data_IF_069861250951
#
_entry.id   IF_069861250951
#
_cell.length_a   1.000
_cell.length_b   1.000
_cell.length_c   1.000
_cell.angle_alpha   90.00
_cell.angle_beta   90.00
_cell.angle_gamma   90.00
#
_symmetry.space_group_name_H-M   'P 1'
#
loop_
_entity.id
_entity.type
_entity.pdbx_description
1 polymer ?
#
# COMPACT_ATOMS: atom_id res chain seq x y z
N UNK A 1 15.14 -43.20 -55.76
CA UNK A 1 15.21 -43.69 -54.51
C UNK A 1 15.01 -42.67 -53.45
N UNK A 2 13.96 -42.78 -52.58
CA UNK A 2 13.81 -41.67 -51.93
C UNK A 2 13.93 -41.93 -50.08
N UNK A 3 13.48 -41.26 -49.00
CA UNK A 3 13.83 -40.17 -48.33
C UNK A 3 14.29 -40.51 -47.02
N UNK A 4 14.48 -40.05 -45.63
CA UNK A 4 13.96 -38.53 -44.89
C UNK A 4 15.17 -38.23 -43.60
N UNK A 5 14.41 -37.29 -43.46
CA UNK A 5 15.02 -36.57 -41.68
C UNK A 5 15.92 -35.23 -41.73
N UNK A 6 15.90 -34.38 -40.29
CA UNK A 6 14.68 -34.40 -39.57
C UNK A 6 15.10 -33.53 -38.43
N UNK A 7 14.23 -32.57 -38.03
CA UNK A 7 14.25 -31.39 -36.72
C UNK A 7 15.82 -30.41 -36.82
N UNK A 8 15.67 -29.48 -36.37
CA UNK A 8 14.76 -28.60 -35.43
C UNK A 8 14.43 -27.19 -34.89
N UNK A 9 13.08 -27.09 -35.08
CA UNK A 9 12.68 -25.08 -35.10
C UNK A 9 12.87 -25.03 -33.56
N UNK A 10 13.32 -23.89 -32.81
CA UNK A 10 13.63 -23.65 -31.46
C UNK A 10 12.07 -23.04 -31.32
N UNK A 11 11.85 -23.60 -30.27
CA UNK A 11 10.58 -23.02 -29.16
C UNK A 11 10.77 -22.15 -28.45
N UNK A 12 10.11 -20.64 -29.08
CA UNK A 12 9.97 -19.62 -28.55
C UNK A 12 8.18 -19.52 -27.83
N UNK A 13 8.48 -19.70 -26.57
CA UNK A 13 7.22 -19.91 -25.81
C UNK A 13 6.02 -18.88 -26.14
N UNK A 14 5.09 -19.33 -26.31
CA UNK A 14 3.17 -18.81 -26.16
C UNK A 14 3.20 -18.66 -24.70
N UNK A 15 2.72 -17.60 -24.33
CA UNK A 15 2.36 -16.72 -23.56
C UNK A 15 1.59 -16.08 -24.14
N UNK A 16 0.64 -16.30 -25.32
CA UNK A 16 -0.43 -15.48 -26.09
C UNK A 16 -1.31 -16.40 -26.05
N UNK A 17 -2.48 -16.59 -25.37
CA UNK A 17 -4.09 -17.19 -25.24
C UNK A 17 -4.88 -16.05 -26.84
N UNK A 18 -5.04 -16.67 -27.74
CA UNK A 18 -5.55 -15.78 -28.84
C UNK A 18 -7.00 -15.88 -28.17
N UNK A 19 -7.31 -14.12 -27.41
CA UNK A 19 -8.62 -13.99 -27.22
C UNK A 19 -8.60 -13.01 -28.59
N UNK A 20 -9.18 -13.95 -29.96
CA UNK A 20 -9.25 -13.08 -31.05
C UNK A 20 -10.78 -13.51 -31.47
N UNK A 21 -11.56 -12.44 -31.37
CA UNK A 21 -13.14 -12.96 -32.21
C UNK A 21 -14.06 -13.94 -31.59
N UNK A 22 -14.55 -14.47 -30.99
CA UNK A 22 -15.87 -15.20 -30.35
C UNK A 22 -16.93 -14.26 -30.26
N UNK A 23 -18.28 -14.24 -31.58
CA UNK A 23 -19.15 -14.09 -30.97
C UNK A 23 -19.81 -14.55 -29.63
N UNK A 24 -19.89 -14.67 -28.71
CA UNK A 24 -20.82 -15.38 -27.66
C UNK A 24 -21.65 -15.22 -27.59
N UNK A 25 -22.65 -16.34 -28.18
CA UNK A 25 -24.13 -16.45 -28.47
C UNK A 25 -24.15 -18.23 -27.38
N UNK A 26 -25.28 -18.33 -26.39
CA UNK A 26 -25.45 -19.69 -25.93
C UNK A 26 -25.50 -19.48 -24.63
N UNK A 27 -26.45 -19.99 -23.93
CA UNK A 27 -26.62 -20.18 -22.57
C UNK A 27 -26.31 -21.72 -22.20
N UNK A 28 -26.70 -21.92 -20.66
CA UNK A 28 -27.34 -23.36 -20.21
C UNK A 28 -26.09 -24.14 -19.61
N UNK A 29 -26.29 -23.94 -18.31
CA UNK A 29 -26.37 -25.31 -17.72
C UNK A 29 -25.39 -25.89 -16.83
N UNK A 30 -24.74 -26.16 -15.97
CA UNK A 30 -24.87 -27.13 -14.70
C UNK A 30 -23.88 -27.04 -13.07
N UNK A 31 -24.70 -27.06 -12.38
CA UNK A 31 -23.85 -28.10 -11.51
C UNK A 31 -22.97 -27.41 -10.49
N UNK A 32 -23.54 -26.54 -9.31
CA UNK A 32 -23.16 -26.47 -8.02
C UNK A 32 -22.58 -27.62 -7.06
N UNK A 33 -21.33 -27.68 -6.98
CA UNK A 33 -20.86 -28.58 -5.58
C UNK A 33 -20.62 -27.02 -4.85
N UNK A 34 -21.23 -27.35 -3.31
CA UNK A 34 -21.12 -26.81 -2.40
C UNK A 34 -19.73 -27.82 -1.77
N UNK A 35 -18.46 -26.86 -0.94
CA UNK A 35 -17.90 -27.38 -0.15
C UNK A 35 -17.42 -26.63 1.23
N UNK A 36 -18.36 -26.40 2.37
CA UNK A 36 -18.02 -25.79 3.40
C UNK A 36 -16.48 -26.54 4.27
N UNK A 37 -16.15 -24.96 5.03
CA UNK A 37 -14.80 -25.47 5.32
C UNK A 37 -14.89 -24.92 6.81
N UNK A 38 -14.05 -25.51 8.03
CA UNK A 38 -14.31 -24.81 9.38
C UNK A 38 -13.42 -24.14 9.80
N UNK A 39 -13.64 -22.85 10.64
CA UNK A 39 -12.86 -22.10 11.22
C UNK A 39 -12.43 -22.95 12.15
N UNK A 40 -11.16 -22.36 12.61
CA UNK A 40 -10.15 -22.37 13.89
C UNK A 40 -10.40 -20.77 14.71
N UNK A 41 -10.60 -20.54 15.88
CA UNK A 41 -10.06 -19.35 16.84
C UNK A 41 -9.04 -20.02 17.70
N UNK A 42 -8.24 -19.42 17.99
CA UNK A 42 -7.70 -19.36 19.23
C UNK A 42 -7.78 -18.44 19.75
N UNK A 43 -8.36 -17.95 21.00
CA UNK A 43 -8.57 -17.30 22.12
C UNK A 43 -7.03 -17.15 23.28
N UNK A 44 -6.57 -16.24 23.24
CA UNK A 44 -5.31 -16.30 25.01
C UNK A 44 -6.72 -16.07 25.68
N UNK A 45 -6.61 -16.50 27.25
CA UNK A 45 -7.14 -15.64 28.33
C UNK A 45 -6.46 -16.09 29.68
N UNK A 46 -5.75 -15.18 30.04
CA UNK A 46 -5.56 -14.41 30.94
C UNK A 46 -5.93 -14.90 32.48
N UNK A 47 -4.73 -14.82 33.40
CA UNK A 47 -4.77 -13.99 34.92
C UNK A 47 -3.52 -13.95 35.89
N UNK A 48 -3.04 -13.05 36.04
CA UNK A 48 -3.36 -11.87 37.31
C UNK A 48 -2.61 -12.48 38.53
N UNK A 49 -1.94 -11.57 39.23
CA UNK A 49 -2.03 -10.71 40.69
C UNK A 49 -0.41 -11.13 40.97
N UNK A 50 -0.09 -9.72 41.76
CA UNK A 50 -0.80 -7.86 41.89
C UNK A 50 0.06 -7.57 43.07
N UNK A 51 -0.06 -6.20 43.18
CA UNK A 51 0.43 -5.33 43.99
C UNK A 51 1.91 -5.05 44.01
N UNK A 52 1.98 -3.22 43.27
CA UNK A 52 1.29 -2.19 43.50
C UNK A 52 2.25 -1.67 45.25
N UNK A 53 2.56 -0.95 45.43
CA UNK A 53 2.09 0.66 44.86
C UNK A 53 3.75 1.94 45.91
N UNK A 54 3.35 3.22 45.31
CA UNK A 54 3.82 4.52 45.96
C UNK A 54 5.94 4.27 45.88
N UNK A 55 5.80 5.74 45.41
CA UNK A 55 6.55 7.00 45.47
C UNK A 55 6.44 7.74 46.84
N UNK A 56 6.60 8.81 47.69
CA UNK A 56 7.87 9.78 46.36
C UNK A 56 8.85 10.40 47.64
N UNK A 57 9.65 11.38 47.14
CA UNK A 57 10.29 12.26 48.04
C UNK A 57 11.52 12.26 48.92
N UNK A 58 12.28 12.89 49.28
CA UNK A 58 12.69 14.55 48.92
C UNK A 58 14.24 14.87 50.08
N UNK A 59 14.41 15.53 49.45
CA UNK A 59 15.87 16.12 49.97
C UNK A 59 16.69 16.08 51.01
N UNK A 60 17.78 16.01 51.41
CA UNK A 60 18.94 16.40 52.29
C UNK A 60 20.72 16.48 52.70
N UNK A 61 21.03 17.25 52.53
CA UNK A 61 22.72 17.04 52.75
C UNK A 61 22.61 16.32 54.38
N UNK A 62 23.97 15.88 54.74
CA UNK A 62 24.50 16.09 56.54
C UNK A 62 25.39 15.51 56.71
N UNK A 63 26.79 16.46 56.83
CA UNK A 63 27.67 15.48 57.37
C UNK A 63 27.92 15.13 58.34
N UNK A 64 28.67 13.76 59.01
CA UNK A 64 29.58 13.71 60.20
C UNK A 64 28.98 12.82 61.30
N UNK A 65 28.98 11.88 61.64
CA UNK A 65 29.65 11.48 62.88
C UNK A 65 30.01 9.90 63.33
N UNK A 66 31.25 9.81 63.61
CA UNK A 66 31.35 8.40 64.95
C UNK A 66 30.65 7.02 64.72
N UNK A 67 31.08 6.04 65.51
CA UNK A 67 32.41 6.01 65.60
C UNK A 67 32.97 4.30 66.15
N UNK A 68 33.94 4.05 65.33
CA UNK A 68 34.49 2.56 65.54
C UNK A 68 34.74 2.03 66.92
N UNK A 69 33.67 1.80 67.57
CA UNK A 69 34.47 0.88 69.11
C UNK A 69 33.93 -0.64 68.85
N UNK A 70 34.87 -1.43 69.32
CA UNK A 70 34.91 -3.00 69.59
C UNK A 70 35.43 -3.74 69.06
N UNK A 71 36.24 -4.15 68.91
CA UNK A 71 36.70 -5.36 70.25
C UNK A 71 38.04 -5.61 70.06
N UNK A 72 39.08 -5.74 71.20
CA UNK A 72 40.49 -5.97 70.95
C UNK A 72 40.25 -7.43 71.98
N UNK A 73 40.85 -8.52 70.96
CA UNK A 73 41.60 -9.73 71.68
C UNK A 73 42.14 -10.33 70.98
N UNK A 74 43.45 -10.93 70.85
CA UNK A 74 44.37 -11.35 71.98
C UNK A 74 45.91 -11.02 71.22
N UNK A 75 46.70 -11.67 72.41
CA UNK A 75 47.99 -12.53 72.10
C UNK A 75 49.32 -11.32 72.63
N UNK A 76 49.67 -10.07 73.55
CA UNK A 76 50.92 -10.15 74.12
C UNK A 76 51.74 -11.55 73.52
N UNK A 77 53.00 -11.41 72.89
CA UNK A 77 54.48 -11.49 73.02
C UNK A 77 55.22 -10.90 72.25
N UNK A 78 56.67 -9.90 72.30
CA UNK A 78 57.77 -9.82 72.14
C UNK A 78 58.14 -9.64 70.62
N UNK A 79 58.46 -8.08 70.09
CA UNK A 79 59.39 -8.09 69.94
C UNK A 79 59.10 -6.49 69.12
N UNK A 80 59.62 -5.60 69.58
CA UNK A 80 59.99 -4.27 69.84
C UNK A 80 60.54 -3.55 68.72
N UNK A 81 60.52 -4.59 67.88
CA UNK A 81 61.20 -4.10 66.30
C UNK A 81 60.00 -4.44 64.70
N UNK A 82 58.69 -4.87 65.16
CA UNK A 82 58.02 -5.19 64.14
C UNK A 82 56.75 -3.97 64.13
N UNK A 83 56.41 -3.35 64.86
CA UNK A 83 55.32 -2.50 64.50
C UNK A 83 55.83 -1.50 63.85
N UNK A 84 56.85 -0.67 63.52
CA UNK A 84 57.06 0.01 62.97
C UNK A 84 56.90 0.23 61.49
N UNK A 85 57.80 -1.25 61.03
CA UNK A 85 57.47 -1.53 59.44
C UNK A 85 56.27 -2.56 58.79
N UNK A 86 55.20 -3.21 59.79
CA UNK A 86 53.89 -3.01 60.03
C UNK A 86 52.82 -1.69 59.50
N UNK A 87 53.53 -0.86 60.41
CA UNK A 87 52.28 0.70 60.15
C UNK A 87 52.86 1.29 58.97
N UNK A 88 54.41 1.24 58.00
CA UNK A 88 54.81 1.77 57.23
C UNK A 88 54.11 0.70 56.13
N UNK A 89 54.08 -0.48 56.48
CA UNK A 89 53.56 -1.35 54.98
C UNK A 89 52.26 -0.71 54.55
N UNK A 90 51.41 -0.76 55.94
CA UNK A 90 49.88 -0.16 56.30
C UNK A 90 49.78 1.25 55.08
N UNK A 91 50.48 1.92 55.81
CA UNK A 91 50.74 3.28 55.06
C UNK A 91 51.31 3.48 53.66
N UNK A 92 52.26 2.75 53.42
CA UNK A 92 52.58 2.29 51.98
C UNK A 92 51.16 1.44 51.14
N UNK A 93 50.57 0.69 51.24
CA UNK A 93 49.57 -0.17 51.20
C UNK A 93 48.74 0.90 50.98
N UNK A 94 48.20 1.88 51.34
CA UNK A 94 46.80 2.69 51.97
C UNK A 94 47.24 3.83 50.68
N UNK A 95 48.47 4.26 50.64
CA UNK A 95 48.99 5.13 49.46
C UNK A 95 48.47 4.42 48.24
N UNK A 96 48.91 3.62 47.90
CA UNK A 96 49.14 3.13 46.24
C UNK A 96 47.73 2.48 46.14
N UNK A 97 46.64 2.07 47.04
CA UNK A 97 45.18 2.21 47.04
C UNK A 97 44.50 3.46 46.49
N UNK A 98 45.08 4.88 47.14
CA UNK A 98 44.92 6.33 47.03
C UNK A 98 44.95 6.44 45.21
N UNK A 99 46.20 5.76 45.12
CA UNK A 99 47.14 6.38 43.53
C UNK A 99 46.02 6.02 42.79
N UNK A 100 45.67 4.42 43.22
CA UNK A 100 45.13 3.08 42.36
C UNK A 100 43.50 4.52 41.70
N UNK A 101 42.88 4.49 43.00
CA UNK A 101 41.55 5.21 42.82
C UNK A 101 41.68 6.29 42.19
N UNK A 102 42.57 7.33 42.70
CA UNK A 102 42.54 8.22 41.99
C UNK A 102 42.87 8.28 40.03
N UNK A 103 43.52 7.03 39.88
CA UNK A 103 43.56 6.55 38.35
C UNK A 103 42.08 6.33 37.75
N UNK A 104 41.83 5.27 38.63
CA UNK A 104 40.23 4.70 38.31
C UNK A 104 39.35 5.94 38.06
N UNK A 105 39.07 6.79 38.98
CA UNK A 105 38.63 8.21 38.53
C UNK A 105 38.82 8.75 37.39
N UNK A 106 40.22 9.63 37.03
CA UNK A 106 40.42 10.14 35.81
C UNK A 106 39.64 9.26 34.31
N UNK A 107 40.17 7.66 34.68
CA UNK A 107 40.10 7.01 34.09
C UNK A 107 38.33 6.94 33.38
N UNK A 108 37.58 6.70 34.30
CA UNK A 108 36.08 6.36 34.30
C UNK A 108 35.58 8.35 34.07
N UNK A 109 36.45 9.26 34.27
CA UNK A 109 36.26 10.78 34.06
C UNK A 109 35.94 10.56 32.34
N UNK A 110 37.18 10.03 31.79
CA UNK A 110 37.53 10.13 30.53
C UNK A 110 36.51 9.32 30.14
N UNK A 111 36.11 8.17 30.38
CA UNK A 111 35.08 6.76 29.68
C UNK A 111 33.49 8.13 29.46
N UNK A 112 33.58 8.90 30.46
CA UNK A 112 32.27 9.40 30.82
C UNK A 112 32.36 10.73 29.77
N UNK A 113 33.20 11.77 30.09
CA UNK A 113 33.23 12.41 28.57
C UNK A 113 33.47 11.85 27.25
N UNK A 114 34.18 11.01 26.80
CA UNK A 114 34.19 10.30 25.43
C UNK A 114 32.73 9.88 25.08
N UNK A 115 31.65 9.35 26.38
CA UNK A 115 30.37 9.44 26.05
C UNK A 115 29.59 9.91 25.68
N UNK A 116 29.87 11.43 26.26
CA UNK A 116 28.64 12.21 26.43
C UNK A 116 29.14 13.13 24.90
N UNK A 117 30.34 13.01 24.79
CA UNK A 117 30.89 12.99 23.38
C UNK A 117 29.47 12.42 22.05
N UNK A 118 29.90 11.22 21.79
CA UNK A 118 29.29 10.44 21.76
C UNK A 118 27.45 10.42 21.51
N UNK A 119 27.06 11.10 22.21
CA UNK A 119 25.79 11.73 22.71
C UNK A 119 25.31 12.77 22.26
N UNK A 120 26.29 13.71 22.01
CA UNK A 120 26.27 14.67 21.36
C UNK A 120 26.26 14.83 19.85
N UNK A 121 27.33 14.00 19.74
CA UNK A 121 27.41 13.45 17.47
C UNK A 121 25.81 12.79 17.75
N UNK A 122 25.47 12.02 18.39
CA UNK A 122 24.58 11.49 17.57
C UNK A 122 23.02 11.87 18.04
N UNK A 123 22.68 12.95 18.63
CA UNK A 123 21.94 13.48 18.75
C UNK A 123 21.83 14.87 17.49
N UNK A 124 23.15 15.35 17.39
CA UNK A 124 23.83 16.48 15.81
C UNK A 124 22.81 15.22 14.34
N UNK A 125 23.48 13.72 14.44
CA UNK A 125 22.64 13.52 13.68
C UNK A 125 21.50 12.79 13.65
N UNK A 126 20.47 13.17 14.76
CA UNK A 126 19.14 12.50 15.07
C UNK A 126 18.24 13.67 14.03
N UNK A 127 19.15 15.36 14.41
CA UNK A 127 18.58 16.57 14.21
C UNK A 127 18.56 16.58 12.49
N UNK A 128 19.67 15.80 12.09
CA UNK A 128 20.03 16.02 11.00
C UNK A 128 19.20 15.38 10.02
N UNK A 129 18.77 14.02 10.86
CA UNK A 129 18.17 12.89 9.89
C UNK A 129 16.07 13.69 10.06
N UNK A 130 16.37 14.00 11.26
CA UNK A 130 14.93 14.68 11.47
C UNK A 130 14.48 15.95 10.33
N UNK A 131 15.77 16.49 10.37
CA UNK A 131 15.26 17.59 8.94
C UNK A 131 15.52 17.27 7.61
N UNK A 132 16.16 15.98 7.19
CA UNK A 132 16.55 15.30 5.76
C UNK A 132 14.78 14.78 5.72
N UNK A 133 14.26 14.14 6.70
CA UNK A 133 13.10 13.43 6.77
C UNK A 133 11.87 14.75 7.14
N UNK A 134 12.13 15.78 7.44
CA UNK A 134 11.00 16.85 7.14
C UNK A 134 11.31 17.45 5.85
N UNK A 135 12.57 17.59 5.46
CA UNK A 135 12.54 18.35 3.61
C UNK A 135 12.05 16.81 2.74
N UNK A 136 12.42 15.50 2.94
CA UNK A 136 11.86 14.48 2.19
C UNK A 136 10.32 14.29 2.18
N UNK A 137 9.57 14.77 3.37
CA UNK A 137 8.17 15.45 3.33
C UNK A 137 7.71 16.42 2.63
N UNK A 138 8.15 17.21 3.06
CA UNK A 138 8.05 18.73 2.11
C UNK A 138 8.01 17.67 0.51
N UNK A 139 9.27 17.72 0.05
CA UNK A 139 9.31 17.39 -1.17
C UNK A 139 8.84 16.46 -1.69
N UNK A 140 8.11 15.67 -0.48
CA UNK A 140 6.99 14.48 -1.03
C UNK A 140 5.71 15.31 -1.24
N UNK A 141 5.77 16.12 -0.61
CA UNK A 141 4.06 17.00 -0.26
C UNK A 141 4.29 18.16 -1.63
N UNK A 142 5.90 18.42 -2.37
CA UNK A 142 5.77 19.25 -3.30
C UNK A 142 5.57 18.26 -4.29
N UNK A 143 6.05 16.95 -4.41
CA UNK A 143 5.27 15.95 -5.70
C UNK A 143 3.97 16.06 -5.29
N UNK A 144 3.58 15.89 -4.31
CA UNK A 144 1.89 16.05 -4.21
C UNK A 144 1.07 17.47 -4.42
N UNK A 145 1.70 18.31 -4.36
CA UNK A 145 1.35 19.92 -4.73
C UNK A 145 2.32 20.65 -5.49
N UNK A 146 1.90 20.90 -7.15
CA UNK A 146 3.30 20.80 -8.08
C UNK A 146 3.93 21.59 -7.93
N UNK A 147 5.39 22.30 -8.11
CA UNK A 147 5.66 23.04 -9.25
C UNK A 147 7.36 22.64 -8.79
N UNK A 148 7.66 22.19 -10.57
CA UNK A 148 8.71 22.34 -10.96
C UNK A 148 10.68 22.44 -10.58
N UNK A 149 10.97 21.22 -11.19
CA UNK A 149 13.03 21.38 -10.77
C UNK A 149 13.65 20.89 -11.75
N UNK A 150 14.06 19.98 -12.65
CA UNK A 150 14.79 19.24 -13.45
C UNK A 150 15.27 18.24 -13.14
N UNK A 151 15.56 17.11 -13.79
CA UNK A 151 16.40 15.84 -13.80
C UNK A 151 16.22 14.55 -12.74
N UNK A 152 15.67 13.87 -13.28
CA UNK A 152 15.47 12.45 -13.27
C UNK A 152 14.70 11.75 -13.25
N UNK A 153 14.11 10.66 -13.95
CA UNK A 153 13.09 9.65 -14.05
C UNK A 153 11.47 10.26 -14.29
N UNK A 154 11.45 10.18 -15.85
CA UNK A 154 10.25 10.41 -16.57
C UNK A 154 8.68 9.49 -15.76
N UNK A 155 8.50 8.91 -15.03
CA UNK A 155 7.65 8.46 -14.18
C UNK A 155 6.46 9.08 -13.74
N UNK A 156 7.24 10.08 -12.62
CA UNK A 156 6.42 10.93 -11.84
C UNK A 156 5.79 11.86 -12.60
N UNK A 157 6.08 12.56 -13.82
CA UNK A 157 5.78 13.13 -14.77
C UNK A 157 4.51 12.50 -15.78
N UNK A 158 4.68 11.19 -15.33
CA UNK A 158 3.29 10.75 -16.30
C UNK A 158 2.09 10.81 -15.60
N UNK A 159 2.33 10.18 -14.13
CA UNK A 159 1.61 10.32 -13.01
C UNK A 159 0.79 11.73 -12.40
N UNK A 160 1.86 12.57 -12.37
CA UNK A 160 0.88 13.97 -12.29
C UNK A 160 0.15 14.32 -13.33
N UNK A 161 0.82 14.05 -14.19
CA UNK A 161 0.11 14.84 -15.70
C UNK A 161 -1.61 14.06 -15.67
N UNK A 162 -1.70 12.80 -15.51
CA UNK A 162 -2.66 11.88 -15.41
C UNK A 162 -3.81 12.55 -14.21
N UNK A 163 -3.19 13.02 -13.08
CA UNK A 163 -3.90 13.26 -12.51
C UNK A 163 -4.47 14.68 -12.76
N UNK A 164 -3.31 15.41 -13.38
CA UNK A 164 -4.31 16.74 -14.13
C UNK A 164 -5.31 16.31 -14.65
N UNK A 165 -5.42 15.68 -15.36
CA UNK A 165 -6.06 15.38 -16.13
C UNK A 165 -7.85 14.76 -16.18
N UNK A 166 -7.21 13.64 -15.34
CA UNK A 166 -8.48 13.33 -14.19
C UNK A 166 -9.54 14.82 -13.42
N UNK A 167 -8.32 15.05 -12.94
CA UNK A 167 -9.34 16.42 -12.03
C UNK A 167 -9.80 17.10 -13.02
N UNK A 168 -9.62 17.54 -14.26
CA UNK A 168 -10.47 18.39 -15.56
C UNK A 168 -11.25 17.46 -15.70
N UNK A 169 -10.82 16.09 -15.99
CA UNK A 169 -12.61 15.24 -16.33
C UNK A 169 -13.73 15.12 -15.65
N UNK A 170 -13.07 14.78 -14.13
CA UNK A 170 -13.92 15.40 -12.80
C UNK A 170 -14.74 16.57 -13.06
N UNK A 171 -14.46 17.84 -13.17
CA UNK A 171 -14.88 19.29 -13.62
C UNK A 171 -15.94 18.86 -14.39
N UNK A 172 -15.49 18.51 -15.84
CA UNK A 172 -16.17 18.17 -16.79
C UNK A 172 -17.14 17.19 -16.96
N UNK A 173 -17.17 16.23 -16.37
CA UNK A 173 -18.12 15.42 -15.46
C UNK A 173 -19.27 15.90 -15.06
N UNK A 174 -18.96 16.48 -13.90
CA UNK A 174 -19.90 17.84 -13.18
C UNK A 174 -20.75 18.47 -14.03
N UNK A 175 -20.32 18.77 -14.84
CA UNK A 175 -20.54 19.99 -15.88
C UNK A 175 -22.09 18.59 -16.96
N UNK A 176 -21.43 17.60 -17.15
CA UNK A 176 -22.83 16.72 -17.92
C UNK A 176 -23.46 16.50 -16.87
N UNK A 177 -23.13 16.40 -15.51
CA UNK A 177 -24.53 15.97 -14.62
C UNK A 177 -25.16 16.86 -14.92
N UNK A 178 -24.64 18.43 -14.95
CA UNK A 178 -25.73 19.25 -13.96
C UNK A 178 -26.50 19.71 -15.40
N UNK A 179 -26.52 19.36 -16.76
CA UNK A 179 -26.79 19.52 -17.77
C UNK A 179 -28.02 18.13 -18.04
N UNK A 180 -27.81 16.96 -17.47
CA UNK A 180 -28.52 16.14 -17.31
C UNK A 180 -29.49 16.49 -16.55
N UNK A 181 -29.29 17.00 -15.07
CA UNK A 181 -30.50 17.23 -14.60
C UNK A 181 -31.04 18.32 -14.71
N UNK A 182 -31.02 19.65 -15.47
CA UNK A 182 -31.43 20.18 -15.88
C UNK A 182 -32.46 20.06 -16.92
N UNK A 183 -31.83 19.12 -17.83
CA UNK A 183 -32.48 18.52 -18.86
C UNK A 183 -34.01 17.77 -18.56
N UNK A 184 -33.69 16.56 -17.30
CA UNK A 184 -34.44 15.81 -16.66
C UNK A 184 -35.68 16.76 -16.18
N UNK A 185 -35.37 17.61 -15.32
CA UNK A 185 -36.07 18.78 -14.46
C UNK A 185 -36.98 19.57 -15.41
N UNK A 186 -36.71 20.12 -16.45
CA UNK A 186 -37.61 20.58 -17.89
C UNK A 186 -37.66 19.47 -18.51
N UNK A 187 -38.32 18.32 -18.22
CA UNK A 187 -38.72 17.39 -19.05
C UNK A 187 -38.47 17.61 -20.56
N UNK A 188 -37.24 17.84 -21.01
CA UNK A 188 -36.90 18.13 -22.60
C UNK A 188 -37.57 16.57 -23.27
N UNK A 189 -37.26 17.27 -24.42
CA UNK A 189 -37.54 15.81 -25.51
C UNK A 189 -36.84 14.49 -25.46
N UNK A 190 -37.02 13.53 -25.45
CA UNK A 190 -36.17 12.37 -25.84
C UNK A 190 -35.21 12.55 -26.48
N UNK A 191 -35.20 12.76 -27.66
CA UNK A 191 -33.97 13.14 -28.61
C UNK A 191 -32.97 14.29 -28.08
N UNK A 192 -33.53 15.41 -27.54
CA UNK A 192 -32.64 16.35 -26.89
C UNK A 192 -31.70 15.34 -25.69
N UNK A 193 -32.06 14.81 -25.32
CA UNK A 193 -32.46 14.43 -23.73
C UNK A 193 -30.86 13.06 -24.38
N UNK A 194 -31.70 12.58 -25.27
CA UNK A 194 -30.29 11.37 -25.92
C UNK A 194 -29.21 12.09 -26.52
N UNK A 195 -29.23 13.44 -27.13
CA UNK A 195 -27.52 13.71 -26.85
C UNK A 195 -27.23 13.80 -25.91
N UNK A 196 -27.43 14.81 -24.73
CA UNK A 196 -26.60 14.84 -23.64
C UNK A 196 -26.37 13.33 -23.13
N UNK A 197 -26.82 11.93 -22.87
CA UNK A 197 -26.98 10.49 -22.57
C UNK A 197 -25.85 10.10 -23.36
N UNK A 198 -25.71 10.63 -24.78
CA UNK A 198 -24.08 10.31 -25.77
C UNK A 198 -23.38 10.96 -25.28
N UNK A 199 -23.42 12.10 -24.52
CA UNK A 199 -22.37 13.27 -24.68
C UNK A 199 -21.69 12.53 -23.40
N UNK A 200 -22.85 12.54 -22.51
CA UNK A 200 -22.04 11.94 -20.87
C UNK A 200 -21.16 10.58 -21.12
N UNK A 201 -22.34 9.54 -22.30
CA UNK A 201 -21.33 8.36 -22.36
C UNK A 201 -19.88 8.34 -23.00
N UNK A 202 -20.10 9.26 -23.91
CA UNK A 202 -18.22 9.36 -24.66
C UNK A 202 -17.86 10.29 -23.87
N UNK A 203 -17.40 11.08 -22.88
CA UNK A 203 -17.08 11.51 -21.78
C UNK A 203 -16.54 10.48 -20.65
N UNK A 204 -17.49 9.22 -20.24
CA UNK A 204 -16.61 8.04 -19.60
C UNK A 204 -15.93 7.19 -20.70
N UNK A 205 -16.01 7.27 -21.94
CA UNK A 205 -14.92 6.55 -22.82
C UNK A 205 -13.72 7.30 -23.08
N UNK A 206 -13.69 8.86 -22.98
CA UNK A 206 -12.48 9.68 -22.89
C UNK A 206 -11.45 9.22 -21.73
N UNK A 207 -12.56 8.57 -20.27
CA UNK A 207 -11.53 8.32 -18.90
C UNK A 207 -11.51 7.22 -19.44
N UNK A 208 -11.71 6.11 -20.15
CA UNK A 208 -10.88 5.19 -20.36
C UNK A 208 -10.00 4.98 -21.08
N UNK A 209 -9.57 6.02 -22.19
CA UNK A 209 -8.74 6.79 -23.02
C UNK A 209 -7.52 6.82 -22.24
N UNK A 210 -7.78 7.80 -21.21
CA UNK A 210 -6.88 8.68 -20.47
C UNK A 210 -6.11 7.34 -19.31
N UNK A 211 -7.41 6.91 -18.96
CA UNK A 211 -6.58 5.88 -18.17
C UNK A 211 -5.55 4.95 -19.22
N UNK A 212 -5.69 4.27 -19.83
CA UNK A 212 -5.07 3.57 -21.02
C UNK A 212 -3.77 3.89 -21.71
N UNK A 213 -3.83 5.03 -21.80
CA UNK A 213 -2.33 5.94 -21.49
C UNK A 213 -1.83 5.63 -20.15
N UNK A 214 -1.82 6.32 -19.13
CA UNK A 214 -1.86 6.25 -18.03
C UNK A 214 -0.93 5.23 -17.46
N UNK A 215 -1.79 3.67 -17.98
CA UNK A 215 -1.85 2.51 -17.69
C UNK A 215 -0.54 2.22 -18.66
N UNK A 216 -0.02 2.47 -19.63
CA UNK A 216 1.42 2.44 -20.60
C UNK A 216 2.35 3.33 -19.74
N UNK A 217 2.31 3.81 -19.06
CA UNK A 217 3.25 5.02 -18.66
C UNK A 217 3.90 4.88 -17.03
N UNK A 218 2.55 4.06 -16.28
CA UNK A 218 3.20 3.62 -15.02
C UNK A 218 1.31 3.38 -14.42
N UNK A 219 1.34 1.46 -15.01
CA UNK A 219 0.81 0.60 -14.45
C UNK A 219 0.41 0.27 -12.95
N UNK A 220 1.31 0.68 -12.39
CA UNK A 220 1.22 0.83 -10.83
C UNK A 220 0.75 2.02 -10.18
N UNK A 221 0.91 3.21 -10.59
CA UNK A 221 -0.28 4.48 -10.45
C UNK A 221 -1.70 4.01 -10.46
N UNK A 222 -1.87 3.85 -11.64
CA UNK A 222 -3.44 3.41 -12.36
C UNK A 222 -4.13 2.32 -11.20
N UNK A 223 -2.77 1.33 -10.77
CA UNK A 223 -3.47 0.05 -9.75
C UNK A 223 -3.79 0.56 -8.72
N UNK A 224 -2.88 1.25 -7.65
CA UNK A 224 -2.38 1.79 -6.64
C UNK A 224 -4.12 2.35 -6.48
N UNK A 225 -4.68 3.40 -7.31
CA UNK A 225 -5.68 4.35 -7.14
C UNK A 225 -5.10 5.55 -6.48
N UNK A 226 -4.03 5.94 -6.95
CA UNK A 226 -3.22 6.90 -6.12
C UNK A 226 -3.96 8.21 -6.53
N UNK A 227 -4.90 8.17 -7.81
CA UNK A 227 -5.16 9.67 -8.39
C UNK A 227 -6.72 9.78 -8.38
N UNK A 228 -7.63 8.54 -7.16
CA UNK A 228 -8.73 8.80 -6.41
C UNK A 228 -8.65 9.01 -5.23
N UNK A 229 -9.66 9.30 -4.34
CA UNK A 229 -9.74 10.03 -2.89
C UNK A 229 -9.44 8.53 -2.00
N UNK A 230 -9.15 8.40 -0.73
CA UNK A 230 -9.00 7.23 -0.15
C UNK A 230 -9.83 6.21 -0.31
N UNK A 231 -11.47 6.86 -0.07
CA UNK A 231 -12.85 6.19 0.61
C UNK A 231 -12.82 5.58 -1.36
N UNK A 232 -12.87 6.03 -2.09
CA UNK A 232 -13.23 5.69 -3.79
C UNK A 232 -12.44 4.97 -3.95
N UNK A 233 -11.02 4.35 -3.72
CA UNK A 233 -9.67 3.55 -3.55
C UNK A 233 -10.21 2.45 -2.59
N UNK A 234 -10.92 2.27 -1.71
CA UNK A 234 -11.03 1.41 -0.93
C UNK A 234 -12.86 0.39 -1.42
N UNK A 235 -12.91 0.87 -2.14
CA UNK A 235 -14.37 0.03 -3.48
C UNK A 235 -13.81 0.03 -4.64
N UNK A 236 -11.98 -0.07 -5.06
CA UNK A 236 -11.58 0.11 -6.10
C UNK A 236 -11.45 -1.55 -6.69
N UNK A 237 -11.68 -2.01 -7.56
CA UNK A 237 -11.25 -3.07 -8.11
C UNK A 237 -10.44 -3.16 -9.36
N UNK A 238 -9.63 -3.45 -9.67
CA UNK A 238 -8.63 -3.37 -10.90
C UNK A 238 -8.39 -2.19 -11.51
N UNK A 239 -7.73 -0.84 -10.88
CA UNK A 239 -7.74 0.18 -11.30
C UNK A 239 -8.92 1.16 -11.08
N UNK A 240 -9.88 0.62 -10.83
CA UNK A 240 -11.86 1.23 -11.34
C UNK A 240 -13.15 0.69 -10.39
N UNK A 241 -14.00 0.95 -10.89
CA UNK A 241 -15.35 0.08 -9.79
C UNK A 241 -15.14 -0.79 -10.48
N UNK A 242 -16.09 -2.07 -9.29
CA UNK A 242 -16.65 -3.41 -10.56
C UNK A 242 -18.22 -3.16 -11.16
N UNK A 243 -18.11 -3.51 -11.76
CA UNK A 243 -19.57 -3.26 -12.94
C UNK A 243 -20.76 -3.57 -12.57
N UNK A 244 -20.52 -5.56 -11.38
CA UNK A 244 -21.40 -5.91 -11.40
C UNK A 244 -22.43 -5.30 -10.14
N UNK A 245 -21.83 -4.63 -9.23
CA UNK A 245 -21.69 -3.76 -8.01
C UNK A 245 -22.37 -2.64 -8.65
N UNK A 246 -21.71 -1.81 -9.32
CA UNK A 246 -22.44 -0.69 -9.79
C UNK A 246 -24.22 -1.04 -10.51
N UNK A 247 -24.21 -1.87 -11.44
CA UNK A 247 -25.14 -2.53 -11.68
C UNK A 247 -26.79 -2.63 -10.42
N UNK A 248 -26.08 -3.46 -9.30
CA UNK A 248 -26.53 -4.14 -8.65
C UNK A 248 -27.42 -2.54 -7.77
N UNK A 249 -26.59 -1.24 -7.28
CA UNK A 249 -27.09 -0.04 -7.10
C UNK A 249 -27.91 0.26 -8.07
N UNK A 250 -27.75 0.71 -9.36
CA UNK A 250 -28.75 1.20 -10.06
C UNK A 250 -30.02 0.53 -10.19
N UNK A 251 -30.03 -0.72 -10.19
CA UNK A 251 -31.15 -1.96 -10.59
C UNK A 251 -32.45 -1.26 -9.65
N UNK A 252 -31.57 -0.85 -8.32
CA UNK A 252 -33.11 -0.30 -6.94
C UNK A 252 -32.99 0.90 -7.15
N UNK A 253 -32.53 2.17 -7.84
CA UNK A 253 -32.69 3.36 -7.71
C UNK A 253 -33.24 3.87 -8.76
N UNK A 254 -33.29 3.14 -10.16
CA UNK A 254 -33.49 3.64 -11.51
C UNK A 254 -35.41 3.15 -11.69
N UNK A 255 -35.80 4.32 -10.98
CA UNK A 255 -37.23 2.98 -11.03
C UNK A 255 -38.30 4.22 -12.00
N UNK A 256 -39.46 3.77 -12.84
CA UNK A 256 -39.80 2.58 -12.93
C UNK A 256 -38.84 1.81 -14.22
N UNK A 257 -38.61 0.37 -13.75
CA UNK A 257 -38.46 -0.78 -14.96
C UNK A 257 -39.29 -1.91 -15.41
N UNK A 258 -38.74 -2.01 -16.98
CA UNK A 258 -40.45 -2.87 -17.08
C UNK A 258 -39.38 -4.64 -16.75
N UNK A 259 -40.36 -5.37 -16.74
CA UNK A 259 -40.02 -6.89 -16.65
C UNK A 259 -38.68 -7.24 -17.43
N UNK A 260 -38.55 -7.08 -18.48
CA UNK A 260 -37.87 -7.27 -19.53
C UNK A 260 -36.47 -6.73 -19.38
N UNK A 261 -36.40 -5.06 -18.73
CA UNK A 261 -35.44 -4.29 -18.50
C UNK A 261 -34.80 -5.38 -17.69
N UNK A 262 -35.42 -5.52 -16.30
CA UNK A 262 -34.95 -6.24 -14.79
C UNK A 262 -34.00 -7.32 -15.80
N UNK A 263 -34.79 -8.68 -16.68
CA UNK A 263 -34.38 -9.69 -16.53
C UNK A 263 -32.43 -8.85 -17.53
N UNK A 264 -32.89 -8.34 -18.70
CA UNK A 264 -31.51 -7.44 -19.60
C UNK A 264 -30.77 -7.07 -17.86
N UNK A 265 -30.98 -6.44 -16.99
CA UNK A 265 -30.03 -5.81 -16.34
C UNK A 265 -29.39 -6.64 -15.20
N UNK A 266 -30.38 -7.72 -14.72
CA UNK A 266 -29.85 -8.85 -14.20
C UNK A 266 -28.70 -9.86 -14.89
N UNK A 267 -29.14 -10.11 -16.20
CA UNK A 267 -28.14 -10.92 -17.46
C UNK A 267 -26.76 -10.42 -17.94
N UNK A 268 -26.85 -8.88 -17.83
CA UNK A 268 -25.63 -8.10 -17.85
C UNK A 268 -24.61 -8.09 -16.60
N UNK A 269 -25.57 -8.02 -15.30
CA UNK A 269 -24.30 -7.68 -14.08
C UNK A 269 -24.25 -9.30 -13.43
N UNK A 270 -24.53 -10.38 -14.02
CA UNK A 270 -24.30 -11.71 -13.96
C UNK A 270 -23.03 -12.11 -14.70
N UNK A 271 -22.81 -11.93 -16.26
CA UNK A 271 -21.73 -11.97 -17.18
C UNK A 271 -21.29 -10.83 -16.71
N UNK A 272 -21.22 -9.73 -15.85
CA UNK A 272 -20.19 -8.80 -15.88
C UNK A 272 -19.34 -9.19 -14.71
N UNK A 273 -20.12 -10.27 -13.82
CA UNK A 273 -19.87 -10.49 -12.59
C UNK A 273 -18.79 -11.88 -13.04
N UNK A 274 -18.91 -12.71 -13.66
CA UNK A 274 -18.49 -13.84 -13.96
C UNK A 274 -16.98 -13.08 -14.98
N UNK A 275 -17.08 -12.25 -15.62
CA UNK A 275 -15.68 -11.60 -16.20
C UNK A 275 -14.88 -10.70 -15.08
N UNK A 276 -15.65 -10.25 -14.33
CA UNK A 276 -14.90 -9.52 -13.08
C UNK A 276 -14.23 -10.82 -12.08
N UNK A 277 -14.33 -12.18 -12.19
CA UNK A 277 -13.91 -13.19 -11.25
C UNK A 277 -13.10 -13.79 -11.98
N UNK A 278 -12.96 -14.08 -13.27
CA UNK A 278 -12.60 -14.66 -14.40
C UNK A 278 -10.98 -13.39 -14.01
N UNK A 279 -11.16 -12.23 -14.77
CA UNK A 279 -10.06 -11.68 -13.67
C UNK A 279 -9.06 -11.42 -13.14
N UNK A 280 -9.94 -11.35 -12.06
CA UNK A 280 -9.19 -11.87 -10.89
C UNK A 280 -8.58 -12.96 -10.26
N UNK A 281 -9.02 -13.83 -10.81
CA UNK A 281 -8.26 -15.38 -10.66
C UNK A 281 -7.19 -15.39 -11.39
N UNK A 282 -6.98 -14.79 -13.04
CA UNK A 282 -5.98 -14.21 -13.78
C UNK A 282 -5.21 -13.30 -12.96
N UNK A 283 -5.35 -12.19 -12.08
CA UNK A 283 -4.50 -11.16 -11.13
C UNK A 283 -3.55 -12.59 -10.33
N UNK A 284 -4.51 -13.23 -9.45
CA UNK A 284 -4.18 -13.56 -8.46
C UNK A 284 -2.80 -14.71 -8.94
N UNK A 285 -3.39 -15.84 -10.11
CA UNK A 285 -2.41 -16.38 -10.58
C UNK A 285 -1.17 -15.96 -11.29
N UNK A 286 -1.79 -14.99 -11.91
CA UNK A 286 0.01 -13.98 -11.92
C UNK A 286 0.81 -13.73 -10.51
N UNK A 287 0.60 -13.10 -9.65
CA UNK A 287 0.88 -12.96 -8.55
C UNK A 287 1.21 -13.99 -7.84
N UNK A 288 0.95 -14.89 -7.79
CA UNK A 288 1.81 -16.14 -7.34
C UNK A 288 2.92 -16.26 -8.26
N UNK A 289 2.41 -16.52 -9.37
CA UNK A 289 3.53 -16.63 -10.69
C UNK A 289 4.57 -15.75 -10.36
N UNK A 290 4.79 -14.60 -9.84
CA UNK A 290 5.64 -13.48 -9.95
C UNK A 290 6.04 -14.08 -8.82
N UNK A 291 5.83 -14.13 -7.67
CA UNK A 291 6.26 -14.73 -5.91
C UNK A 291 7.27 -16.00 -6.11
N UNK A 292 6.95 -17.10 -7.26
CA UNK A 292 7.63 -18.19 -7.16
C UNK A 292 8.91 -17.99 -7.90
N UNK A 293 9.08 -16.79 -8.84
CA UNK A 293 9.98 -16.42 -9.47
C UNK A 293 10.85 -15.92 -8.38
N UNK A 294 10.24 -14.86 -7.98
CA UNK A 294 11.71 -14.26 -7.06
C UNK A 294 12.18 -15.01 -5.60
N UNK A 295 10.72 -16.01 -5.94
CA UNK A 295 11.90 -17.01 -4.41
C UNK A 295 12.89 -17.61 -5.13
N UNK A 296 12.60 -18.20 -6.12
CA UNK A 296 13.24 -19.31 -7.34
C UNK A 296 15.22 -18.04 -7.17
N UNK A 297 14.75 -16.64 -7.87
CA UNK A 297 15.82 -15.78 -7.77
C UNK A 297 16.54 -15.74 -6.40
N UNK A 298 16.09 -16.26 -4.74
CA UNK A 298 16.54 -15.53 -3.75
C UNK A 298 17.43 -17.09 -3.73
N UNK A 299 16.79 -18.31 -4.19
CA UNK A 299 17.27 -19.15 -3.66
C UNK A 299 19.22 -19.60 -4.24
N UNK A 300 18.67 -18.74 -5.28
CA UNK A 300 20.03 -19.45 -6.29
C UNK A 300 21.18 -18.08 -6.09
N UNK A 301 21.21 -17.11 -5.31
CA UNK A 301 22.22 -16.23 -4.96
C UNK A 301 22.70 -17.27 -3.58
N UNK A 302 22.25 -18.17 -3.27
CA UNK A 302 22.98 -18.72 -1.67
C UNK A 302 23.95 -19.68 -2.34
N UNK A 303 24.14 -20.24 -3.54
CA UNK A 303 25.08 -21.06 -3.81
C UNK A 303 25.72 -20.80 -5.84
N UNK A 304 27.09 -20.42 -5.33
CA UNK A 304 28.38 -20.12 -5.93
C UNK A 304 27.86 -18.92 -6.70
N UNK A 305 28.98 -17.51 -6.82
CA UNK A 305 29.13 -16.42 -6.66
C UNK A 305 29.12 -16.36 -8.29
N UNK A 306 29.41 -16.59 -9.03
CA UNK A 306 29.94 -16.20 -10.81
C UNK A 306 28.58 -17.12 -11.22
N UNK A 307 27.74 -17.42 -11.07
CA UNK A 307 26.52 -18.46 -11.82
C UNK A 307 24.75 -18.22 -10.92
N UNK A 308 25.17 -16.93 -9.90
CA UNK A 308 24.01 -16.74 -9.10
C UNK A 308 23.79 -15.47 -9.43
N UNK A 309 24.25 -14.05 -10.13
CA UNK A 309 24.06 -13.40 -10.95
C UNK A 309 23.63 -13.36 -12.40
N UNK A 310 24.06 -14.11 -12.79
CA UNK A 310 23.45 -14.41 -14.35
C UNK A 310 21.88 -15.38 -14.74
N UNK A 311 21.90 -16.58 -13.47
CA UNK A 311 20.61 -16.79 -12.52
C UNK A 311 19.60 -15.59 -11.79
N UNK A 312 20.05 -15.02 -11.21
CA UNK A 312 19.16 -13.79 -10.80
C UNK A 312 18.92 -12.71 -11.62
N UNK A 313 19.63 -12.07 -12.26
CA UNK A 313 19.15 -11.42 -13.90
C UNK A 313 18.02 -11.83 -14.70
N UNK A 314 18.59 -13.19 -15.13
CA UNK A 314 17.15 -14.12 -15.33
C UNK A 314 16.17 -14.46 -15.00
N UNK A 315 15.84 -14.60 -14.08
CA UNK A 315 14.63 -14.71 -12.72
C UNK A 315 13.87 -13.41 -12.86
N UNK A 316 14.39 -12.27 -12.79
CA UNK A 316 14.44 -11.10 -12.63
C UNK A 316 13.25 -10.17 -13.97
N UNK A 317 14.05 -10.53 -15.03
CA UNK A 317 14.16 -10.36 -16.83
C UNK A 317 12.45 -11.11 -16.84
N UNK A 318 12.26 -12.28 -16.60
CA UNK A 318 11.46 -12.90 -16.34
C UNK A 318 9.86 -12.11 -15.28
N UNK A 319 10.87 -11.94 -14.29
CA UNK A 319 9.54 -11.22 -13.14
C UNK A 319 9.38 -9.97 -14.16
N UNK A 320 10.28 -9.35 -15.12
CA UNK A 320 9.50 -7.99 -15.12
C UNK A 320 8.92 -8.12 -16.28
N UNK A 321 8.96 -9.40 -17.47
CA UNK A 321 7.93 -10.03 -18.45
C UNK A 321 6.33 -10.45 -17.75
N UNK A 322 6.96 -10.69 -16.85
CA UNK A 322 5.20 -11.02 -15.92
C UNK A 322 4.62 -9.89 -15.24
N UNK A 323 5.30 -8.95 -14.82
CA UNK A 323 4.51 -7.41 -14.66
C UNK A 323 4.16 -6.54 -15.85
N UNK A 324 4.68 -6.81 -16.84
CA UNK A 324 4.17 -6.20 -18.39
C UNK A 324 2.52 -6.59 -18.37
N UNK A 325 2.30 -8.38 -17.90
CA UNK A 325 0.87 -8.70 -17.96
C UNK A 325 -0.23 -7.90 -17.59
N UNK A 326 -0.19 -6.99 -16.66
CA UNK A 326 -0.38 -6.80 -15.52
C UNK A 326 -1.33 -5.16 -16.06
N UNK A 327 -0.65 -5.22 -17.19
CA UNK A 327 -1.19 -3.92 -18.16
C UNK A 327 -2.43 -4.38 -18.89
N UNK A 328 -2.35 -5.58 -19.08
CA UNK A 328 -3.15 -5.99 -20.05
C UNK A 328 -5.09 -6.38 -19.39
N UNK A 329 -4.41 -6.82 -17.98
CA UNK A 329 -5.72 -6.98 -16.86
C UNK A 329 -6.23 -5.47 -16.45
N UNK A 330 -5.97 -4.34 -16.55
CA UNK A 330 -6.33 -3.26 -16.41
C UNK A 330 -6.72 -3.34 -17.79
N UNK A 331 -6.60 -2.90 -18.78
CA UNK A 331 -7.11 -2.49 -19.58
C UNK A 331 -7.94 -3.78 -20.11
N UNK A 332 -8.50 -4.92 -19.71
CA UNK A 332 -9.63 -5.69 -20.08
C UNK A 332 -10.64 -5.36 -19.14
N UNK A 333 -10.41 -5.09 -17.71
CA UNK A 333 -10.86 -4.49 -17.06
C UNK A 333 -11.89 -3.22 -17.11
N UNK A 334 -10.77 -2.07 -18.01
CA UNK A 334 -11.70 -0.89 -18.52
C UNK A 334 -12.26 -1.06 -19.50
N UNK A 335 -12.24 -2.24 -20.51
CA UNK A 335 -12.88 -2.41 -21.62
C UNK A 335 -13.98 -3.12 -21.26
N UNK A 336 -14.29 -3.83 -20.07
CA UNK A 336 -15.38 -4.74 -19.48
C UNK A 336 -16.21 -3.44 -18.80
N UNK A 337 -16.16 -2.56 -18.32
CA UNK A 337 -16.61 -1.63 -17.85
C UNK A 337 -17.04 -0.51 -18.75
N UNK A 338 -16.66 -0.34 -19.99
CA UNK A 338 -16.80 0.69 -21.07
C UNK A 338 -18.38 -0.23 -21.92
N UNK A 339 -17.83 -1.58 -22.06
CA UNK A 339 -19.20 -2.74 -22.66
C UNK A 339 -19.99 -2.74 -22.06
N UNK A 340 -19.75 -2.68 -20.25
CA UNK A 340 -21.18 -2.95 -19.00
C UNK A 340 -21.87 -1.63 -19.40
N UNK A 341 -21.41 -0.47 -19.28
CA UNK A 341 -22.29 0.95 -19.62
C UNK A 341 -22.88 0.89 -20.68
N UNK A 342 -22.17 0.75 -21.82
CA UNK A 342 -22.94 0.77 -23.50
C UNK A 342 -23.98 -0.44 -23.39
N UNK A 343 -23.63 -1.36 -22.36
CA UNK A 343 -25.35 -2.40 -23.25
C UNK A 343 -25.88 -1.86 -21.42
N UNK A 344 -26.06 -1.45 -20.62
CA UNK A 344 -26.59 -0.75 -19.79
C UNK A 344 -27.56 0.24 -20.49
N UNK A 345 -27.06 1.33 -21.46
CA UNK A 345 -27.76 2.20 -21.47
C UNK A 345 -28.57 1.70 -23.24
N UNK A 346 -28.18 0.27 -23.78
CA UNK A 346 -29.05 -0.12 -24.60
C UNK A 346 -30.13 -0.97 -24.12
N UNK A 347 -30.26 -1.52 -22.61
CA UNK A 347 -31.00 -2.13 -22.47
C UNK A 347 -32.32 -1.03 -21.46
N UNK A 348 -31.76 0.10 -21.07
CA UNK A 348 -32.17 1.20 -20.55
C UNK A 348 -33.40 2.23 -21.68
N UNK A 349 -34.45 2.80 -21.51
CA UNK A 349 -34.93 4.10 -22.27
C UNK A 349 -33.83 5.33 -21.83
N UNK A 350 -34.17 6.47 -23.01
CA UNK A 350 -32.87 7.43 -22.65
C UNK A 350 -32.90 8.03 -21.22
N UNK A 351 -33.99 8.03 -20.70
CA UNK A 351 -34.61 9.04 -19.64
C UNK A 351 -33.93 7.98 -18.56
N UNK A 352 -34.11 6.84 -18.19
CA UNK A 352 -33.82 5.95 -17.56
C UNK A 352 -32.32 5.42 -17.30
N UNK A 353 -31.69 5.82 -18.90
CA UNK A 353 -30.01 6.02 -18.82
C UNK A 353 -29.26 6.99 -18.33
N UNK A 354 -30.26 8.83 -18.63
CA UNK A 354 -29.98 9.53 -17.99
C UNK A 354 -30.12 9.55 -16.28
N UNK A 355 -31.24 9.28 -15.95
CA UNK A 355 -31.16 8.58 -14.57
C UNK A 355 -29.95 7.44 -13.86
N UNK A 356 -30.00 6.89 -14.20
CA UNK A 356 -28.72 6.06 -14.07
C UNK A 356 -27.17 6.74 -14.13
N UNK A 357 -26.95 7.43 -14.84
CA UNK A 357 -25.68 8.28 -15.11
C UNK A 357 -25.87 9.17 -13.74
N UNK A 358 -27.03 9.88 -13.77
CA UNK A 358 -26.48 10.65 -12.05
C UNK A 358 -26.52 9.93 -11.25
N UNK A 359 -27.41 8.93 -10.74
CA UNK A 359 -27.02 7.74 -9.75
C UNK A 359 -25.68 7.62 -9.42
N UNK A 360 -24.85 6.80 -10.52
CA UNK A 360 -23.74 6.84 -10.80
C UNK A 360 -22.56 7.75 -10.46
N UNK A 361 -23.28 9.19 -11.02
CA UNK A 361 -22.07 10.00 -10.45
C UNK A 361 -22.46 10.55 -9.01
N UNK A 362 -23.76 10.30 -8.55
CA UNK A 362 -23.52 10.90 -6.86
C UNK A 362 -23.31 9.73 -6.26
N UNK A 363 -23.46 8.64 -6.58
CA UNK A 363 -22.62 7.36 -5.52
C UNK A 363 -21.00 7.72 -5.70
N UNK A 364 -20.41 8.38 -6.74
CA UNK A 364 -18.95 8.44 -6.30
C UNK A 364 -18.69 9.48 -6.08
N UNK A 365 -19.37 10.79 -5.95
CA UNK A 365 -19.52 12.06 -5.54
C UNK A 365 -19.57 11.88 -3.91
N UNK A 366 -20.42 11.05 -3.75
CA UNK A 366 -20.66 10.68 -1.93
C UNK A 366 -19.02 10.27 -1.47
N UNK A 367 -18.99 9.03 -1.86
CA UNK A 367 -17.26 8.70 -1.51
C UNK A 367 -16.55 9.61 -1.45
N UNK A 368 -16.30 10.71 -2.30
CA UNK A 368 -15.20 11.57 -2.49
C UNK A 368 -15.57 12.58 -1.24
N UNK A 369 -17.07 12.93 -0.78
CA UNK A 369 -17.66 13.43 0.21
C UNK A 369 -17.49 12.94 1.53
N UNK A 370 -17.41 11.80 1.29
CA UNK A 370 -16.77 10.58 2.58
C UNK A 370 -15.39 11.12 3.31
N UNK A 371 -14.78 10.82 1.74
CA UNK A 371 -13.57 11.21 2.03
C UNK A 371 -12.67 12.37 2.65
N UNK A 372 -13.28 13.40 2.06
CA UNK A 372 -13.18 14.84 2.78
C UNK A 372 -13.52 14.98 4.19
N UNK A 373 -14.82 14.65 4.21
CA UNK A 373 -15.30 14.43 5.87
C UNK A 373 -14.18 13.69 6.78
N UNK A 374 -13.50 12.20 6.60
CA UNK A 374 -12.82 11.53 6.97
C UNK A 374 -11.50 12.49 7.21
N UNK A 375 -10.71 13.23 6.62
CA UNK A 375 -9.49 13.70 6.66
C UNK A 375 -9.48 15.10 7.41
N UNK A 376 -10.78 15.44 7.94
CA UNK A 376 -11.21 16.66 8.19
C UNK A 376 -11.48 16.41 9.60
N UNK A 377 -11.82 15.43 10.40
CA UNK A 377 -12.09 15.05 11.98
C UNK A 377 -11.00 15.77 12.19
N UNK A 378 -11.29 15.76 13.40
CA UNK A 378 -10.82 16.23 14.54
C UNK A 378 -9.97 15.04 15.23
N UNK A 379 -8.44 15.16 15.39
CA UNK A 379 -7.85 14.13 15.87
C UNK A 379 -7.28 14.59 17.62
N UNK A 380 -7.75 14.04 18.74
CA UNK A 380 -7.78 13.86 19.77
C UNK A 380 -6.17 13.84 20.19
#
# INVERSE_FOLDING_TARGET
MAPPGMASAADDGRFCLPWAAAHFENWGDSGGIVVTSPLTETTCTDADDASGDRQPAQMGGGAITQSVAAYMDSCAASKEGSCRDQKVSIGTQVQRRLAQNREAARKSRMRKKAYIVELESSRAKLAQLEQELQRARQQGMFIASGRTGDHGGSTGGASAAFDLEYARWLDEHQRHMTDLRVALGAQLGDDDLRVLVDGAMLHYEQLFRLKGAATRADVFHVLSGMWVSPAERFFMWLGGFRSSELLAVLARQVEPLTEQQLVGLCSLRQSSQQAEDALSQGIEALQQALADTLAAAGASAAGAAADGVTNYMGQMAVAMGKLATVENFLRQADLLRQQTLQQMRRILTTRQAARALLVVSDYFSRLRALSSLWLTRPRD
#
